data_IF_619486954492
#
_entry.id   IF_619486954492
#
_cell.length_a   1.000
_cell.length_b   1.000
_cell.length_c   1.000
_cell.angle_alpha   90.00
_cell.angle_beta   90.00
_cell.angle_gamma   90.00
#
_symmetry.space_group_name_H-M   'P 1'
#
loop_
_entity.id
_entity.type
_entity.pdbx_description
1 polymer ?
#
# COMPACT_ATOMS: atom_id res chain seq x y z
N UNK A 1 13.20 5.22 -5.36
CA UNK A 1 14.19 6.33 -4.31
C UNK A 1 14.19 5.25 -2.90
N UNK A 2 15.64 5.95 -2.31
CA UNK A 2 15.51 5.08 -0.93
C UNK A 2 14.48 5.64 0.04
N UNK A 3 13.71 5.57 1.19
CA UNK A 3 13.62 6.34 1.78
C UNK A 3 14.62 6.53 2.56
N UNK A 4 14.65 7.46 3.56
CA UNK A 4 15.69 7.99 4.58
C UNK A 4 15.62 7.14 5.55
N UNK A 5 16.59 6.88 6.25
CA UNK A 5 16.35 5.85 7.94
C UNK A 5 15.85 6.33 8.65
N UNK A 6 15.08 5.44 9.12
CA UNK A 6 13.91 5.62 10.15
C UNK A 6 12.46 5.85 9.65
N UNK A 7 12.27 6.01 8.30
CA UNK A 7 10.97 6.44 7.81
C UNK A 7 10.53 5.26 6.55
N UNK A 8 11.02 4.17 6.45
CA UNK A 8 10.94 2.93 5.85
C UNK A 8 10.01 2.42 6.26
N UNK A 9 9.15 1.81 5.46
CA UNK A 9 8.29 0.75 5.48
C UNK A 9 8.86 -0.28 6.20
N UNK A 10 9.73 -1.01 5.27
CA UNK A 10 10.18 -2.42 5.34
C UNK A 10 11.16 -2.81 6.70
N UNK A 11 11.65 -1.22 7.20
CA UNK A 11 11.30 -1.23 8.59
C UNK A 11 11.18 -1.84 9.76
N UNK A 12 9.49 -1.51 9.17
CA UNK A 12 8.51 -2.13 10.34
C UNK A 12 8.42 -3.70 10.00
N UNK A 13 9.07 -4.66 8.98
CA UNK A 13 9.01 -5.73 8.75
C UNK A 13 7.62 -5.90 8.07
N UNK A 14 6.62 -4.94 7.31
CA UNK A 14 5.55 -5.27 7.12
C UNK A 14 5.52 -4.72 5.87
N UNK A 15 6.50 -4.73 5.12
CA UNK A 15 6.51 -3.93 3.48
C UNK A 15 7.74 -5.02 2.81
N UNK A 16 6.92 -5.81 1.57
CA UNK A 16 7.82 -6.35 0.64
C UNK A 16 8.01 -6.07 -0.82
N UNK A 17 9.00 -6.16 -1.18
CA UNK A 17 9.21 -5.56 -2.67
C UNK A 17 9.12 -6.80 -4.23
N UNK A 18 7.96 -7.21 -4.61
CA UNK A 18 8.29 -8.09 -5.45
C UNK A 18 8.48 -8.30 -6.59
N UNK A 19 8.93 -9.12 -7.14
CA UNK A 19 9.73 -9.40 -8.35
C UNK A 19 11.11 -8.46 -8.57
N UNK A 20 11.45 -8.39 -9.58
CA UNK A 20 12.31 -7.02 -10.09
C UNK A 20 12.11 -5.81 -9.65
N UNK A 21 12.72 -5.08 -9.15
CA UNK A 21 12.73 -3.38 -8.83
C UNK A 21 12.80 -2.74 -9.84
N UNK A 22 12.38 -2.80 -10.91
CA UNK A 22 11.96 -1.62 -12.33
C UNK A 22 10.63 -2.08 -12.45
N UNK A 23 10.19 -0.72 -13.31
CA UNK A 23 8.39 -0.49 -13.91
C UNK A 23 8.37 -0.92 -14.92
N UNK A 24 9.32 -2.39 -15.39
CA UNK A 24 8.93 -3.36 -16.58
C UNK A 24 8.18 -4.51 -15.81
N UNK A 25 8.26 -4.61 -14.34
CA UNK A 25 7.71 -5.54 -13.40
C UNK A 25 6.11 -5.75 -13.80
N UNK A 26 5.87 -4.40 -13.48
CA UNK A 26 4.25 -3.54 -14.13
C UNK A 26 3.43 -5.28 -14.84
N UNK A 27 4.26 -4.96 -16.42
CA UNK A 27 3.98 -5.80 -17.22
C UNK A 27 4.17 -7.41 -17.34
N UNK A 28 4.83 -7.73 -16.30
CA UNK A 28 4.67 -9.40 -16.01
C UNK A 28 3.55 -10.15 -15.98
N UNK A 29 3.07 -11.28 -15.86
CA UNK A 29 2.45 -11.68 -15.88
C UNK A 29 2.13 -12.09 -14.12
N UNK A 30 3.29 -11.54 -13.47
CA UNK A 30 3.51 -11.75 -12.06
C UNK A 30 3.01 -10.48 -11.37
N UNK A 31 3.20 -9.22 -12.10
CA UNK A 31 3.08 -7.55 -11.99
C UNK A 31 1.48 -7.43 -11.66
N UNK A 32 1.01 -8.07 -12.72
CA UNK A 32 -0.28 -8.10 -13.01
C UNK A 32 -1.05 -9.22 -12.36
N UNK A 33 -0.82 -9.83 -12.03
CA UNK A 33 -1.73 -10.46 -10.95
C UNK A 33 -1.91 -9.69 -9.48
N UNK A 34 -0.31 -9.38 -9.67
CA UNK A 34 -0.25 -9.08 -8.08
C UNK A 34 -0.85 -7.61 -7.88
N UNK A 35 -1.38 -6.76 -8.70
CA UNK A 35 -1.66 -5.53 -9.24
C UNK A 35 -3.31 -5.71 -8.34
N UNK A 36 -3.84 -7.04 -9.23
CA UNK A 36 -5.22 -7.59 -9.19
C UNK A 36 -5.94 -7.96 -7.97
N UNK A 37 -4.82 -8.42 -7.83
CA UNK A 37 -4.84 -10.02 -6.09
C UNK A 37 -3.97 -9.27 -4.84
N UNK A 38 -3.21 -8.76 -4.89
CA UNK A 38 -2.77 -8.84 -3.70
C UNK A 38 -3.34 -7.98 -2.11
N UNK A 39 -4.44 -7.55 -2.88
CA UNK A 39 -5.71 -6.84 -1.50
C UNK A 39 -6.21 -8.09 -0.98
N UNK A 40 -6.83 -9.68 -2.00
CA UNK A 40 -7.19 -10.37 -1.29
C UNK A 40 -6.17 -11.05 0.00
N UNK A 41 -4.96 -10.78 0.09
CA UNK A 41 -3.89 -11.27 1.09
C UNK A 41 -3.38 -10.44 1.94
N UNK A 42 -3.99 -9.42 2.01
CA UNK A 42 -3.78 -8.35 2.52
C UNK A 42 -2.67 -7.43 2.33
N UNK A 43 -2.27 -7.22 1.23
CA UNK A 43 -1.36 -6.24 0.91
C UNK A 43 -1.88 -5.05 -0.15
N UNK A 44 -1.78 -4.03 0.22
CA UNK A 44 -1.73 -2.35 -0.56
C UNK A 44 -0.59 -2.27 -1.07
N UNK A 45 -0.46 -1.52 -2.85
CA UNK A 45 0.40 -1.30 -2.83
C UNK A 45 0.34 0.45 -2.75
N UNK A 46 2.00 0.84 -2.04
CA UNK A 46 2.00 2.08 -1.20
C UNK A 46 2.37 2.81 -1.67
N UNK A 47 2.89 3.21 -3.04
CA UNK A 47 3.35 4.07 -4.33
C UNK A 47 2.79 3.73 -5.44
N UNK A 48 1.17 4.01 -5.73
CA UNK A 48 0.59 3.80 -7.19
C UNK A 48 0.87 4.94 -8.11
N UNK A 49 0.81 4.45 -9.34
CA UNK A 49 1.04 5.69 -10.65
C UNK A 49 -0.11 6.90 -10.37
N UNK A 50 0.63 7.93 -10.33
CA UNK A 50 -0.49 9.47 -9.83
C UNK A 50 -0.74 10.14 -8.77
N UNK A 51 0.07 9.17 -7.64
CA UNK A 51 -0.18 9.83 -6.68
C UNK A 51 0.87 9.89 -6.13
N UNK A 52 2.22 10.68 -6.42
CA UNK A 52 3.53 11.04 -5.97
C UNK A 52 3.51 11.88 -4.89
N UNK A 53 2.63 12.77 -4.85
CA UNK A 53 2.18 14.42 -4.69
C UNK A 53 2.18 13.99 -3.48
N UNK A 54 0.95 12.61 -3.45
CA UNK A 54 0.39 12.71 -2.04
C UNK A 54 1.17 11.34 -1.45
N UNK A 55 2.31 10.50 -1.88
CA UNK A 55 2.63 9.59 -1.46
C UNK A 55 4.18 10.13 -0.62
N UNK A 56 4.50 11.38 -2.03
CA UNK A 56 6.20 11.78 -2.06
C UNK A 56 7.25 11.07 -2.23
N UNK A 57 6.73 9.92 -3.41
CA UNK A 57 7.79 8.52 -3.75
C UNK A 57 6.79 8.65 -5.07
N UNK A 58 7.76 8.20 -6.05
CA UNK A 58 7.80 7.79 -7.41
C UNK A 58 6.76 6.83 -7.28
N UNK A 59 6.18 6.15 -8.56
CA UNK A 59 5.22 4.82 -8.50
C UNK A 59 6.35 4.05 -8.26
N UNK A 60 6.21 2.90 -7.71
CA UNK A 60 6.92 1.55 -7.54
C UNK A 60 6.15 0.56 -7.83
N UNK A 61 5.79 -0.25 -8.20
CA UNK A 61 4.83 -1.01 -8.98
C UNK A 61 5.01 -3.08 -8.31
N UNK A 62 5.97 -2.70 -7.58
CA UNK A 62 6.76 -3.54 -6.92
C UNK A 62 6.62 -3.69 -5.06
N UNK A 63 6.60 -2.21 -4.89
CA UNK A 63 6.51 -1.97 -3.31
C UNK A 63 5.30 -2.11 -2.49
N UNK A 64 4.71 -3.40 -1.85
CA UNK A 64 3.49 -3.69 -0.84
C UNK A 64 3.35 -3.65 0.37
N UNK A 65 2.93 -2.54 0.88
CA UNK A 65 2.44 -3.15 2.15
C UNK A 65 1.22 -4.04 2.85
N UNK A 66 1.94 -4.64 3.95
CA UNK A 66 0.93 -5.83 4.56
C UNK A 66 0.03 -5.03 5.71
N UNK A 67 -1.46 -4.68 5.46
CA UNK A 67 -2.39 -3.97 6.38
C UNK A 67 -3.25 -5.07 6.67
N UNK A 68 -3.33 -6.02 6.53
CA UNK A 68 -4.17 -7.19 6.73
C UNK A 68 -5.22 -7.56 5.60
N UNK A 69 -6.08 -9.02 5.68
CA UNK A 69 -6.88 -9.04 4.27
C UNK A 69 -8.31 -7.63 4.49
N UNK A 70 -9.01 -7.91 6.22
CA UNK A 70 -9.71 -6.75 6.35
C UNK A 70 -9.78 -5.82 6.18
N UNK A 71 -8.15 -4.73 6.41
CA UNK A 71 -7.96 -3.62 5.98
C UNK A 71 -7.63 -3.33 4.16
N UNK A 72 -7.20 -4.50 3.61
CA UNK A 72 -7.01 -4.49 2.70
C UNK A 72 -8.52 -4.48 1.34
N UNK A 73 -9.67 -4.95 2.08
CA UNK A 73 -11.07 -5.17 1.62
C UNK A 73 -11.86 -3.64 1.92
N UNK A 74 -11.50 -3.17 2.91
CA UNK A 74 -12.34 -1.95 3.40
C UNK A 74 -11.51 -1.17 2.36
N UNK A 75 -9.98 -0.90 2.30
CA UNK A 75 -9.07 0.54 1.21
C UNK A 75 -9.95 0.10 0.23
N UNK A 76 -10.03 -1.33 -0.55
CA UNK A 76 -10.35 -1.18 -1.82
C UNK A 76 -11.73 -0.88 -1.85
N UNK A 77 -12.73 -1.31 -0.73
CA UNK A 77 -14.13 -0.84 -0.88
C UNK A 77 -14.63 0.48 -1.14
N UNK A 78 -13.88 1.44 -0.23
CA UNK A 78 -14.08 3.02 0.17
C UNK A 78 -12.98 3.61 0.05
N UNK A 79 -12.16 3.48 -0.20
CA UNK A 79 -10.66 4.02 -0.98
C UNK A 79 -10.31 3.62 -1.88
N UNK A 80 -10.86 4.21 -2.72
CA UNK A 80 -10.26 3.44 -4.26
C UNK A 80 -8.54 2.74 -4.30
N UNK A 81 -8.35 1.99 -3.25
CA UNK A 81 -7.31 0.92 -3.18
C UNK A 81 -6.16 2.02 -3.01
N UNK A 82 -6.32 3.24 -2.45
CA UNK A 82 -4.96 3.81 -2.39
C UNK A 82 -5.10 3.98 -0.84
N UNK A 83 -3.85 3.54 -0.12
CA UNK A 83 -3.63 3.59 1.04
C UNK A 83 -3.41 4.53 2.05
N UNK A 84 -3.03 5.81 1.68
CA UNK A 84 -3.03 7.86 2.06
C UNK A 84 -4.14 7.55 2.41
N UNK A 85 -5.26 7.20 1.73
CA UNK A 85 -7.07 7.87 2.27
C UNK A 85 -6.96 7.00 3.10
N UNK A 86 -6.91 5.48 3.12
CA UNK A 86 -7.43 4.37 4.05
C UNK A 86 -6.99 4.97 5.45
N UNK A 87 -5.85 5.50 5.88
CA UNK A 87 -5.04 5.12 6.95
C UNK A 87 -5.15 7.35 7.34
N UNK A 88 -5.26 8.44 6.55
CA UNK A 88 -6.10 9.46 6.88
C UNK A 88 -7.06 8.98 7.63
N UNK A 89 -8.10 8.44 7.05
CA UNK A 89 -9.20 8.03 8.16
C UNK A 89 -9.67 7.54 8.94
N UNK A 90 -8.39 6.42 9.15
CA UNK A 90 -8.61 5.78 10.61
C UNK A 90 -7.85 7.24 11.91
N UNK A 91 -6.85 7.94 11.22
CA UNK A 91 -6.19 8.79 11.78
C UNK A 91 -7.05 9.85 12.67
N UNK A 92 -8.05 10.18 11.67
CA UNK A 92 -8.42 11.08 12.11
C UNK A 92 -10.12 10.84 12.45
N UNK A 93 -10.36 9.79 12.53
CA UNK A 93 -11.68 8.62 13.33
C UNK A 93 -10.95 8.18 14.39
N UNK A 94 -9.34 7.83 14.99
CA UNK A 94 -9.10 7.05 15.98
C UNK A 94 -9.98 7.19 17.29
N UNK A 95 -10.08 8.02 17.92
CA UNK A 95 -11.32 8.23 19.29
C UNK A 95 -12.65 7.19 19.06
N UNK A 96 -13.05 7.69 17.70
CA UNK A 96 -14.16 7.17 17.88
C UNK A 96 -14.73 5.34 17.50
N UNK A 97 -13.09 5.37 16.85
CA UNK A 97 -13.01 4.26 16.17
C UNK A 97 -12.96 2.92 17.07
N UNK A 98 -11.91 3.51 18.69
CA UNK A 98 -11.28 2.84 19.72
C UNK A 98 -12.56 2.93 20.53
N UNK A 99 -13.31 3.93 20.88
CA UNK A 99 -14.79 3.87 21.49
C UNK A 99 -15.45 2.67 21.14
N UNK A 100 -15.73 1.72 19.89
CA UNK A 100 -16.26 0.88 19.31
C UNK A 100 -16.05 -0.62 19.50
N UNK A 101 -14.50 -0.33 20.48
CA UNK A 101 -14.14 -1.84 21.07
C UNK A 101 -14.60 -2.24 22.17
#
# INVERSE_FOLDING_TARGET
ESARPGTSQHQLGMAIDFGTITDEYAFTPAGIWLQENAWKYGFSLSYPDGYEDLTGYRHECWHFRYITPEAAKLQKEYFDGIQYYLLLFINENREELESLL
#
